data_IF_777471212279
#
_entry.id   IF_777471212279
#
_cell.length_a   1.000
_cell.length_b   1.000
_cell.length_c   1.000
_cell.angle_alpha   90.00
_cell.angle_beta   90.00
_cell.angle_gamma   90.00
#
_symmetry.space_group_name_H-M   'P 1'
#
loop_
_entity.id
_entity.type
_entity.pdbx_description
1 polymer ?
#
# COMPACT_ATOMS: atom_id res chain seq x y z
N UNK A 1 43.88 -27.00 -9.95
CA UNK A 1 43.14 -28.14 -11.05
C UNK A 1 41.67 -28.22 -10.22
N UNK A 2 40.62 -28.29 -11.14
CA UNK A 2 39.24 -28.78 -11.17
C UNK A 2 38.35 -27.53 -11.43
N UNK A 3 38.04 -27.07 -12.75
CA UNK A 3 37.16 -26.20 -13.62
C UNK A 3 35.96 -27.40 -12.69
N UNK A 4 34.69 -26.40 -12.14
CA UNK A 4 33.08 -27.07 -12.24
C UNK A 4 32.82 -26.34 -13.35
N UNK A 5 32.48 -27.17 -14.61
CA UNK A 5 31.38 -26.65 -15.66
C UNK A 5 30.23 -26.29 -15.09
N UNK A 6 29.27 -25.43 -14.71
CA UNK A 6 28.11 -25.08 -15.05
C UNK A 6 27.17 -24.98 -16.32
N UNK A 7 26.68 -25.52 -16.96
CA UNK A 7 25.93 -25.99 -17.66
C UNK A 7 24.54 -25.99 -17.55
N UNK A 8 24.10 -24.58 -17.33
CA UNK A 8 22.61 -24.60 -16.74
C UNK A 8 21.55 -24.32 -17.68
N UNK A 9 20.85 -25.61 -18.21
CA UNK A 9 20.04 -25.49 -19.65
C UNK A 9 18.96 -24.88 -19.63
N UNK A 10 18.78 -24.01 -20.90
CA UNK A 10 17.74 -23.15 -21.19
C UNK A 10 16.44 -24.29 -21.14
N UNK A 11 15.57 -24.24 -19.96
CA UNK A 11 14.64 -24.11 -20.11
C UNK A 11 13.47 -23.24 -20.31
N UNK A 12 13.19 -23.39 -21.68
CA UNK A 12 11.72 -22.95 -21.69
C UNK A 12 10.44 -23.00 -21.75
N UNK A 13 10.04 -22.44 -20.87
CA UNK A 13 8.81 -22.30 -20.08
C UNK A 13 7.81 -21.43 -20.91
N UNK A 14 7.26 -21.95 -21.78
CA UNK A 14 5.79 -21.56 -22.79
C UNK A 14 4.46 -21.29 -21.60
N UNK A 15 4.76 -20.16 -20.76
CA UNK A 15 3.59 -19.64 -20.26
C UNK A 15 2.21 -19.46 -21.29
N UNK A 16 1.33 -20.28 -21.03
CA UNK A 16 0.19 -20.37 -21.18
C UNK A 16 -0.79 -19.13 -20.98
N UNK A 17 -1.12 -17.89 -21.94
CA UNK A 17 -2.14 -16.74 -21.42
C UNK A 17 -3.71 -17.49 -21.36
N UNK A 18 -3.80 -17.85 -20.10
CA UNK A 18 -5.47 -18.31 -20.23
C UNK A 18 -6.03 -16.86 -19.48
N UNK A 19 -6.49 -16.16 -20.55
CA UNK A 19 -6.89 -14.99 -19.90
C UNK A 19 -8.56 -15.43 -19.82
N UNK A 20 -8.51 -15.55 -18.35
CA UNK A 20 -9.85 -15.19 -16.90
C UNK A 20 -10.29 -13.73 -17.86
N UNK A 21 -11.11 -13.86 -18.41
CA UNK A 21 -12.39 -12.88 -18.51
C UNK A 21 -13.31 -13.38 -17.47
N UNK A 22 -12.69 -13.30 -16.44
CA UNK A 22 -14.33 -12.76 -15.06
C UNK A 22 -14.78 -11.95 -15.09
N UNK A 23 -15.83 -11.52 -16.17
CA UNK A 23 -16.91 -10.84 -15.90
C UNK A 23 -17.40 -10.47 -14.97
N UNK A 24 -17.44 -8.77 -14.50
CA UNK A 24 -18.20 -8.90 -13.71
C UNK A 24 -19.73 -8.85 -14.01
N UNK A 25 -20.74 -9.96 -14.21
CA UNK A 25 -21.61 -10.26 -13.60
C UNK A 25 -22.31 -9.66 -12.97
N UNK A 26 -23.86 -9.15 -13.38
CA UNK A 26 -24.23 -8.26 -12.40
C UNK A 26 -25.11 -9.36 -11.33
N UNK A 27 -24.15 -8.27 -9.75
CA UNK A 27 -24.31 -9.24 -8.64
C UNK A 27 -25.68 -9.65 -8.26
N UNK A 28 -26.35 -10.61 -8.11
CA UNK A 28 -27.55 -11.07 -7.39
C UNK A 28 -27.78 -10.41 -6.39
N UNK A 29 -28.69 -9.92 -6.36
CA UNK A 29 -29.04 -8.95 -4.87
C UNK A 29 -29.52 -9.92 -4.12
N UNK A 30 -28.57 -9.58 -2.98
CA UNK A 30 -28.43 -10.19 -1.73
C UNK A 30 -29.97 -10.76 -1.05
N UNK A 31 -29.74 -12.18 -0.95
CA UNK A 31 -31.44 -12.46 -0.45
C UNK A 31 -31.63 -12.16 1.21
N UNK A 32 -32.59 -10.94 0.76
CA UNK A 32 -33.03 -10.27 1.89
C UNK A 32 -33.28 -11.02 3.24
N UNK A 33 -33.56 -12.70 3.28
CA UNK A 33 -33.59 -13.10 3.95
C UNK A 33 -32.30 -14.16 4.20
N UNK A 34 -31.05 -14.00 3.80
CA UNK A 34 -30.11 -14.30 4.38
C UNK A 34 -29.81 -14.11 6.18
N UNK A 35 -30.34 -14.57 6.65
CA UNK A 35 -30.24 -14.49 8.13
C UNK A 35 -28.52 -13.64 8.10
N UNK A 36 -28.70 -13.12 9.50
CA UNK A 36 -27.50 -11.62 9.93
C UNK A 36 -26.12 -12.83 10.18
N UNK A 37 -24.67 -12.64 9.55
CA UNK A 37 -23.67 -13.44 9.99
C UNK A 37 -24.01 -13.73 11.59
N UNK A 38 -23.68 -14.89 12.16
CA UNK A 38 -23.21 -15.17 13.28
C UNK A 38 -22.54 -13.68 14.06
N UNK A 39 -22.65 -13.29 14.99
CA UNK A 39 -21.54 -11.95 15.77
C UNK A 39 -20.51 -13.35 15.85
N UNK A 40 -19.18 -12.73 15.74
CA UNK A 40 -17.77 -13.74 16.39
C UNK A 40 -17.90 -14.11 17.84
N UNK A 41 -17.79 -14.97 18.88
CA UNK A 41 -17.39 -15.45 19.69
C UNK A 41 -16.54 -14.82 20.49
N UNK A 42 -16.43 -14.70 21.76
CA UNK A 42 -15.35 -13.94 22.32
C UNK A 42 -13.65 -14.93 22.08
N UNK A 43 -13.84 -15.69 21.90
CA UNK A 43 -12.29 -16.71 21.06
C UNK A 43 -11.91 -16.49 19.90
N UNK A 44 -12.95 -16.03 19.37
CA UNK A 44 -12.56 -15.73 17.42
C UNK A 44 -11.98 -14.53 17.77
N UNK A 45 -12.65 -13.18 18.62
CA UNK A 45 -11.97 -11.83 18.86
C UNK A 45 -10.77 -12.26 19.57
N UNK A 46 -10.61 -12.76 20.54
CA UNK A 46 -9.01 -12.75 21.05
C UNK A 46 -7.58 -13.19 20.12
N UNK A 47 -8.43 -14.57 18.82
CA UNK A 47 -6.98 -15.06 18.61
C UNK A 47 -7.06 -14.11 17.36
N UNK A 48 -7.90 -13.60 16.71
CA UNK A 48 -7.76 -12.32 15.70
C UNK A 48 -6.89 -11.02 16.18
N UNK A 49 -7.26 -10.62 17.78
CA UNK A 49 -6.59 -9.12 18.28
C UNK A 49 -5.27 -9.87 18.70
N UNK A 50 -4.98 -11.63 18.92
CA UNK A 50 -3.32 -12.01 18.92
C UNK A 50 -2.51 -12.02 17.35
N UNK A 51 -3.53 -12.53 16.25
CA UNK A 51 -2.92 -12.09 14.85
C UNK A 51 -2.57 -10.80 14.67
N UNK A 52 -3.76 -10.11 14.58
CA UNK A 52 -3.63 -8.42 14.50
C UNK A 52 -2.15 -7.79 15.06
N UNK A 53 -1.87 -8.32 16.37
CA UNK A 53 -0.86 -7.48 17.65
C UNK A 53 0.77 -8.52 16.95
N UNK A 54 0.66 -9.52 16.28
CA UNK A 54 1.46 -10.34 16.02
C UNK A 54 2.06 -9.61 14.53
N UNK A 55 1.28 -9.70 12.94
CA UNK A 55 1.30 -8.90 12.25
C UNK A 55 1.69 -6.96 12.30
N UNK A 56 1.02 -6.44 13.00
CA UNK A 56 1.68 -5.08 13.81
C UNK A 56 3.28 -5.23 14.16
N UNK A 57 3.99 -6.42 14.82
CA UNK A 57 4.91 -5.97 14.97
C UNK A 57 5.92 -6.89 13.84
N UNK A 58 5.68 -7.77 13.39
CA UNK A 58 6.13 -7.60 11.91
C UNK A 58 6.27 -7.12 10.88
N UNK A 59 5.19 -5.91 10.81
CA UNK A 59 5.18 -4.52 10.21
C UNK A 59 6.44 -4.00 10.42
N UNK A 60 6.39 -3.39 12.20
CA UNK A 60 7.04 -2.71 12.68
C UNK A 60 8.52 -3.03 12.89
N UNK A 61 9.21 -4.42 12.68
CA UNK A 61 10.45 -4.69 12.05
C UNK A 61 11.17 -4.70 10.73
N UNK A 62 9.84 -4.98 9.68
CA UNK A 62 9.91 -4.54 8.48
C UNK A 62 10.16 -3.20 8.25
N UNK A 63 9.65 -2.15 8.79
CA UNK A 63 9.43 -0.61 8.41
C UNK A 63 11.29 -0.37 9.29
N UNK A 64 11.60 -1.05 10.34
CA UNK A 64 12.85 -0.78 10.67
C UNK A 64 14.17 -0.98 9.68
N UNK A 65 13.79 -2.08 9.11
CA UNK A 65 14.08 -2.22 8.17
C UNK A 65 14.47 -1.67 6.55
N UNK A 66 13.62 -1.40 6.52
CA UNK A 66 13.29 0.09 5.25
C UNK A 66 14.12 1.29 5.76
N UNK A 67 13.64 1.89 6.62
CA UNK A 67 15.03 2.70 7.29
C UNK A 67 16.30 3.14 7.24
N UNK A 68 17.49 1.78 7.39
CA UNK A 68 18.64 1.76 7.39
C UNK A 68 18.64 1.04 5.93
N UNK A 69 17.62 0.79 5.15
CA UNK A 69 18.29 0.17 3.59
C UNK A 69 18.53 1.32 2.27
N UNK A 70 19.57 0.39 1.59
CA UNK A 70 20.21 1.38 0.89
C UNK A 70 18.87 1.72 -0.26
N UNK A 71 18.81 2.70 -1.23
CA UNK A 71 17.34 2.91 -1.88
C UNK A 71 17.24 1.68 -2.87
N UNK A 72 18.01 0.69 -3.62
CA UNK A 72 17.90 0.02 -4.03
C UNK A 72 17.41 -1.48 -3.55
N UNK A 73 17.29 -1.39 -2.84
CA UNK A 73 16.54 -2.47 -1.47
C UNK A 73 15.07 -1.44 -0.77
N UNK A 74 15.21 -0.37 -0.51
CA UNK A 74 13.72 0.13 -0.69
C UNK A 74 12.46 -0.34 -1.08
N UNK A 75 12.23 -0.16 -2.41
CA UNK A 75 11.37 -1.12 -3.04
C UNK A 75 10.82 -2.59 -3.07
N UNK A 76 11.71 -3.18 -3.20
CA UNK A 76 11.26 -4.44 -2.52
C UNK A 76 10.78 -4.51 -1.11
N UNK A 77 11.53 -3.92 -0.28
CA UNK A 77 10.53 -3.81 1.35
C UNK A 77 9.49 -3.13 1.12
N UNK A 78 8.99 -2.30 0.40
CA UNK A 78 7.56 -1.19 0.56
C UNK A 78 6.68 -2.49 -0.35
N UNK A 79 6.95 -3.40 -0.87
CA UNK A 79 6.39 -4.19 -1.41
C UNK A 79 5.78 -5.40 -0.54
N UNK A 80 6.75 -5.60 0.21
CA UNK A 80 6.36 -6.61 1.74
C UNK A 80 5.25 -5.82 2.72
N UNK A 81 5.81 -4.40 3.14
CA UNK A 81 5.06 -3.88 3.70
C UNK A 81 3.59 -3.08 3.32
N UNK A 82 3.63 -2.92 2.30
CA UNK A 82 2.25 -2.82 1.58
C UNK A 82 1.47 -4.45 1.87
N UNK A 83 2.30 -5.49 1.22
CA UNK A 83 1.40 -6.31 1.56
C UNK A 83 1.19 -7.22 2.79
N UNK A 84 2.04 -6.77 4.31
CA UNK A 84 1.93 -6.96 5.22
C UNK A 84 0.28 -5.77 6.00
N UNK A 85 0.62 -4.21 5.17
CA UNK A 85 -0.66 -3.79 5.59
C UNK A 85 -2.02 -4.36 5.15
N UNK A 86 -1.97 -4.81 4.06
CA UNK A 86 -3.10 -5.56 3.22
C UNK A 86 -4.13 -6.65 4.44
N UNK A 87 -2.79 -7.45 5.27
CA UNK A 87 -3.07 -8.75 6.03
C UNK A 87 -3.57 -7.55 7.60
N UNK A 88 -3.02 -6.72 8.18
CA UNK A 88 -3.23 -6.17 9.47
C UNK A 88 -4.71 -5.56 9.63
N UNK A 89 -4.85 -4.61 8.09
CA UNK A 89 -5.75 -3.41 8.38
C UNK A 89 -6.72 -4.33 8.47
N UNK A 90 -7.17 -5.46 7.73
CA UNK A 90 -8.49 -6.12 8.20
C UNK A 90 -8.88 -6.72 9.17
N UNK A 91 -7.16 -7.53 10.20
CA UNK A 91 -7.89 -7.95 11.38
C UNK A 91 -7.72 -6.44 12.77
N UNK A 92 -7.22 -5.68 12.50
CA UNK A 92 -7.64 -4.65 13.53
C UNK A 92 -9.07 -3.79 13.08
N UNK A 93 -9.55 -4.41 11.94
CA UNK A 93 -11.07 -3.31 11.41
C UNK A 93 -11.88 -3.81 11.95
N UNK A 94 -12.14 -5.44 12.60
CA UNK A 94 -12.91 -6.05 13.07
C UNK A 94 -14.39 -6.47 11.72
N UNK A 95 -15.01 -7.80 12.67
CA UNK A 95 -16.40 -7.85 11.07
C UNK A 95 -17.13 -6.42 10.97
N UNK A 96 -17.19 -5.48 11.65
CA UNK A 96 -17.66 -4.32 10.83
C UNK A 96 -17.41 -3.24 11.09
N UNK A 97 -17.16 -3.32 9.12
CA UNK A 97 -15.87 -2.30 8.62
C UNK A 97 -16.89 -1.24 7.64
N UNK A 98 -16.62 -0.02 8.30
CA UNK A 98 -17.36 1.01 7.65
C UNK A 98 -17.17 1.16 6.78
N UNK A 99 -18.17 1.89 4.93
CA UNK A 99 -17.47 1.85 3.83
C UNK A 99 -16.74 2.89 4.00
N UNK A 100 -16.15 3.54 4.33
CA UNK A 100 -15.22 4.79 4.39
C UNK A 100 -13.55 3.75 4.62
N UNK A 101 -13.64 2.66 5.28
CA UNK A 101 -12.26 1.58 5.38
C UNK A 101 -12.34 0.81 4.14
N UNK A 102 -13.57 0.49 3.98
CA UNK A 102 -13.65 -0.73 2.87
C UNK A 102 -12.82 -0.26 1.17
N UNK A 103 -12.90 1.27 1.61
CA UNK A 103 -12.55 2.20 -0.22
C UNK A 103 -11.33 2.58 0.33
N UNK A 104 -10.75 2.91 1.32
CA UNK A 104 -9.64 2.74 1.68
C UNK A 104 -8.75 1.70 1.44
N UNK A 105 -9.09 0.73 2.24
CA UNK A 105 -8.39 -0.72 2.27
C UNK A 105 -8.37 -1.10 0.94
N UNK A 106 -9.68 -0.98 -0.47
CA UNK A 106 -9.26 -1.40 -1.72
C UNK A 106 -7.96 -0.42 -2.13
N UNK A 107 -7.59 0.85 -1.73
CA UNK A 107 -7.10 1.84 -2.61
C UNK A 107 -5.48 1.24 -2.43
N UNK A 108 -5.29 0.44 -0.90
CA UNK A 108 -3.82 0.27 -0.50
C UNK A 108 -3.94 -1.24 -1.08
N UNK A 109 -4.48 -2.17 -1.32
CA UNK A 109 -4.55 -3.32 -2.14
C UNK A 109 -4.43 -3.08 -3.87
N UNK A 110 -5.20 -1.84 -4.31
CA UNK A 110 -4.43 -1.78 -5.34
C UNK A 110 -3.12 -0.85 -5.92
N UNK A 111 -2.36 -0.11 -4.92
CA UNK A 111 -1.25 -0.05 -4.76
C UNK A 111 -0.13 -1.33 -4.68
N UNK A 112 -0.61 -2.07 -3.70
CA UNK A 112 0.37 -3.49 -3.87
C UNK A 112 0.14 -3.76 -4.72
N UNK A 113 -0.66 -4.19 -5.30
CA UNK A 113 -0.73 -4.85 -6.57
C UNK A 113 0.09 -4.35 -7.81
N UNK A 114 -0.26 -3.01 -8.12
CA UNK A 114 0.53 -2.10 -8.72
C UNK A 114 1.99 -2.12 -8.48
N UNK A 115 2.83 -2.18 -7.10
CA UNK A 115 3.89 -1.60 -7.42
C UNK A 115 4.63 -2.97 -7.21
N UNK A 116 4.02 -4.32 -7.29
CA UNK A 116 4.07 -5.55 -7.44
C UNK A 116 4.48 -5.90 -8.38
N UNK A 117 3.50 -5.54 -9.69
CA UNK A 117 3.50 -5.61 -11.19
C UNK A 117 4.37 -4.52 -12.32
N UNK A 118 4.78 -3.78 -11.41
CA UNK A 118 5.20 -2.24 -11.77
C UNK A 118 6.88 -2.55 -12.52
N UNK A 119 7.64 -2.63 -13.76
CA UNK A 119 8.73 -2.28 -13.91
C UNK A 119 9.37 -1.64 -13.23
N UNK A 120 10.83 -1.70 -12.59
CA UNK A 120 11.70 -1.26 -11.94
C UNK A 120 12.38 -0.14 -12.26
N UNK A 121 12.52 0.19 -13.97
CA UNK A 121 12.36 1.53 -14.59
C UNK A 121 11.35 3.04 -14.22
N UNK A 122 9.88 2.62 -13.71
CA UNK A 122 9.26 3.51 -13.10
C UNK A 122 9.38 4.32 -11.73
N UNK A 123 9.36 5.40 -11.46
CA UNK A 123 8.96 5.89 -10.09
C UNK A 123 7.67 5.52 -9.62
N UNK A 124 7.81 5.22 -8.61
CA UNK A 124 6.61 4.11 -7.52
C UNK A 124 6.44 5.86 -6.62
N UNK A 125 6.50 6.71 -6.48
CA UNK A 125 7.11 7.93 -5.49
C UNK A 125 4.82 8.37 -5.26
N UNK A 126 4.55 8.31 -6.54
CA UNK A 126 2.78 8.44 -6.85
C UNK A 126 1.87 7.90 -5.98
N UNK A 127 2.55 6.51 -6.22
CA UNK A 127 1.70 5.22 -5.74
C UNK A 127 2.02 4.99 -4.43
N UNK A 128 3.43 5.38 -4.11
CA UNK A 128 3.41 4.89 -2.84
C UNK A 128 2.54 6.12 -1.32
N UNK A 129 2.69 7.53 -2.06
CA UNK A 129 1.97 8.52 -1.55
C UNK A 129 0.29 8.08 -1.66
N UNK A 130 -0.09 7.80 -2.51
CA UNK A 130 -1.50 7.29 -2.52
C UNK A 130 -1.82 5.93 -1.41
N UNK A 131 -0.96 5.19 -2.28
CA UNK A 131 -1.13 3.79 -0.51
C UNK A 131 -0.92 4.55 0.90
N UNK A 132 0.07 5.10 1.35
CA UNK A 132 0.12 5.48 2.81
C UNK A 132 -0.85 6.64 3.37
N UNK A 133 -1.03 7.33 1.92
CA UNK A 133 -2.24 8.31 2.23
C UNK A 133 -3.67 7.59 2.70
N UNK A 134 -3.84 6.74 1.68
CA UNK A 134 -5.07 5.46 2.16
C UNK A 134 -5.19 4.80 3.22
N UNK A 135 -4.24 4.32 3.79
CA UNK A 135 -3.73 3.23 4.63
C UNK A 135 -3.89 4.94 6.35
N UNK A 136 -3.28 5.68 6.20
CA UNK A 136 -3.81 7.21 7.29
C UNK A 136 -5.25 6.94 7.36
N UNK A 137 -6.06 7.21 5.86
CA UNK A 137 -7.44 7.25 6.15
C UNK A 137 -8.12 6.00 6.45
N UNK A 138 -7.61 5.20 6.06
CA UNK A 138 -8.39 3.87 7.07
C UNK A 138 -8.06 3.46 8.63
N UNK A 139 -6.53 3.96 8.92
CA UNK A 139 -6.45 4.14 10.43
C UNK A 139 -7.09 4.86 11.22
N UNK A 140 -7.30 6.01 10.73
CA UNK A 140 -8.40 7.39 11.08
C UNK A 140 -9.38 6.97 11.26
N UNK A 141 -10.02 5.86 10.14
CA UNK A 141 -11.69 5.26 10.73
C UNK A 141 -11.81 4.32 11.59
N UNK A 142 -10.58 3.41 11.76
CA UNK A 142 -10.35 2.49 12.88
C UNK A 142 -10.42 3.46 14.23
N UNK A 143 -9.86 4.45 14.38
CA UNK A 143 -9.79 5.19 15.52
C UNK A 143 -10.49 5.92 16.30
N UNK A 144 -11.42 6.16 15.00
CA UNK A 144 -12.45 7.06 15.42
C UNK A 144 -13.63 6.17 15.89
N UNK A 145 -13.93 4.76 15.38
CA UNK A 145 -14.43 3.93 15.91
C UNK A 145 -14.34 2.70 16.34
N UNK A 146 -13.49 2.74 17.03
CA UNK A 146 -13.16 1.38 18.27
C UNK A 146 -11.97 2.08 18.87
N UNK A 147 -11.37 2.41 18.70
CA UNK A 147 -10.36 3.19 19.92
C UNK A 147 -10.66 4.45 20.47
N UNK A 148 -11.71 4.85 20.35
CA UNK A 148 -12.03 6.19 21.30
C UNK A 148 -11.20 6.39 22.95
N UNK A 149 -10.89 7.60 22.82
CA UNK A 149 -9.98 8.57 23.73
C UNK A 149 -9.31 7.94 24.65
N UNK A 150 -8.08 7.62 23.39
CA UNK A 150 -6.42 7.15 23.68
C UNK A 150 -5.86 8.43 23.26
N UNK A 151 -5.16 8.97 24.58
CA UNK A 151 -4.25 10.37 24.34
C UNK A 151 -3.10 9.96 23.40
N UNK A 152 -2.31 8.81 23.97
CA UNK A 152 -1.12 8.14 22.87
C UNK A 152 -1.29 7.60 21.72
N UNK A 153 -2.62 7.35 21.31
CA UNK A 153 -3.41 6.88 20.12
C UNK A 153 -3.15 8.31 18.89
N UNK A 154 -3.85 9.45 19.80
CA UNK A 154 -3.99 10.36 19.06
C UNK A 154 -3.02 11.14 18.77
N UNK A 155 -1.70 11.31 19.67
CA UNK A 155 -0.48 11.71 19.29
C UNK A 155 0.34 11.02 18.21
N UNK A 156 -0.10 9.60 18.03
CA UNK A 156 0.33 8.87 17.13
C UNK A 156 0.05 9.07 15.33
N UNK A 157 -1.35 9.16 15.55
CA UNK A 157 -2.28 9.62 14.50
C UNK A 157 -1.97 11.26 14.30
N UNK A 158 -1.44 12.32 14.99
CA UNK A 158 -0.81 13.10 14.53
C UNK A 158 0.21 13.23 14.09
N UNK A 159 0.92 12.48 14.64
CA UNK A 159 2.55 12.34 14.10
C UNK A 159 2.82 11.59 12.48
N UNK A 160 1.64 9.96 12.07
CA UNK A 160 1.53 10.13 10.89
C UNK A 160 0.70 11.00 9.80
N UNK A 161 -0.53 12.01 10.26
CA UNK A 161 -0.56 12.84 9.22
C UNK A 161 0.34 13.49 8.99
N UNK A 162 1.53 14.31 9.81
CA UNK A 162 2.00 15.03 9.60
C UNK A 162 3.63 14.55 8.54
N UNK A 163 3.88 13.14 8.89
CA UNK A 163 4.21 12.40 8.01
C UNK A 163 3.87 12.20 6.62
N UNK A 164 2.72 11.78 6.19
CA UNK A 164 2.15 12.00 5.45
C UNK A 164 1.59 13.09 4.31
N UNK A 165 1.66 13.97 5.50
CA UNK A 165 1.23 15.12 4.55
C UNK A 165 2.60 15.59 3.90
N UNK A 166 3.44 15.47 4.32
CA UNK A 166 4.99 16.17 3.99
C UNK A 166 5.64 15.42 2.20
N UNK A 167 4.78 13.94 2.46
CA UNK A 167 5.30 13.07 1.16
C UNK A 167 4.94 13.32 -0.23
N UNK A 168 3.81 14.33 -0.78
CA UNK A 168 3.74 15.17 -1.65
C UNK A 168 4.70 16.14 -2.33
N UNK A 169 5.42 17.25 -1.34
CA UNK A 169 6.24 18.38 -1.24
C UNK A 169 7.91 17.20 -1.36
N UNK A 170 8.19 16.36 -1.42
CA UNK A 170 9.41 16.15 -1.06
C UNK A 170 9.56 14.96 -2.85
N UNK A 171 10.76 15.02 -3.39
CA UNK A 171 11.23 14.33 -4.49
C UNK A 171 12.93 13.37 -4.48
N UNK A 172 12.27 12.29 -5.36
CA UNK A 172 14.06 12.11 -5.29
C UNK A 172 14.28 11.07 -3.87
N UNK A 173 15.47 11.19 -3.27
CA UNK A 173 16.07 10.60 -1.94
C UNK A 173 15.60 11.20 -1.11
N UNK A 174 14.82 12.90 -0.43
CA UNK A 174 14.40 13.41 0.17
C UNK A 174 13.03 12.40 0.47
N UNK A 175 12.28 12.26 -0.95
CA UNK A 175 10.94 11.43 -0.69
C UNK A 175 11.27 10.03 0.20
N UNK A 176 12.23 9.39 -0.14
CA UNK A 176 12.71 8.38 0.21
C UNK A 176 12.73 8.27 1.86
N UNK A 177 13.32 9.05 2.22
CA UNK A 177 13.19 9.39 3.74
C UNK A 177 12.20 9.39 4.35
N UNK A 178 10.94 11.04 3.73
CA UNK A 178 9.87 10.84 4.16
C UNK A 178 9.30 9.46 4.05
N UNK A 179 9.13 8.71 2.94
CA UNK A 179 8.40 7.37 3.12
C UNK A 179 8.60 6.32 4.03
N UNK A 180 10.53 6.41 4.81
CA UNK A 180 10.45 5.57 5.88
C UNK A 180 10.40 6.24 7.11
N UNK A 181 10.15 7.52 7.20
CA UNK A 181 9.49 8.17 8.46
C UNK A 181 7.79 8.04 8.49
N UNK A 182 6.87 8.12 7.41
CA UNK A 182 5.56 7.85 7.41
C UNK A 182 5.06 6.42 7.09
N UNK A 183 5.86 5.34 6.97
CA UNK A 183 5.93 3.76 7.47
C UNK A 183 6.30 3.42 9.06
N UNK A 184 7.00 4.47 9.20
CA UNK A 184 7.49 4.18 10.55
C UNK A 184 6.31 4.68 11.48
N UNK A 185 5.69 5.87 11.23
CA UNK A 185 4.56 6.60 11.66
C UNK A 185 3.61 5.29 11.41
N UNK A 186 3.29 4.79 10.68
CA UNK A 186 2.37 3.87 10.85
C UNK A 186 2.40 2.07 10.96
N UNK A 187 3.66 2.40 11.51
CA UNK A 187 3.91 0.64 12.52
C UNK A 187 3.26 1.30 14.14
N UNK A 188 4.16 2.35 14.31
CA UNK A 188 3.73 3.17 15.70
C UNK A 188 2.13 3.05 15.82
N UNK A 189 1.34 3.44 14.88
CA UNK A 189 -0.08 3.24 15.37
C UNK A 189 -0.58 1.87 15.09
N UNK A 190 -0.44 1.24 14.64
CA UNK A 190 -0.70 -0.18 13.99
C UNK A 190 -0.47 -1.34 15.14
N UNK A 191 0.83 -1.07 16.25
CA UNK A 191 0.74 -1.73 17.00
C UNK A 191 0.16 -1.04 18.17
N UNK A 192 -0.07 0.31 18.38
CA UNK A 192 -0.76 0.88 19.37
C UNK A 192 -1.89 0.19 19.37
N UNK A 193 -2.66 -0.03 18.21
CA UNK A 193 -4.25 -0.42 18.07
C UNK A 193 -4.14 -2.00 18.43
N UNK A 194 -3.56 -2.60 17.54
CA UNK A 194 -3.34 -3.84 17.85
C UNK A 194 -3.37 -4.95 19.62
N UNK A 195 -2.08 -3.66 20.21
CA UNK A 195 -2.19 -3.77 21.47
C UNK A 195 -3.29 -3.63 22.16
N UNK A 196 -3.96 -2.44 21.99
CA UNK A 196 -5.00 -1.90 22.66
C UNK A 196 -5.98 -2.93 22.59
N UNK A 197 -6.54 -3.50 21.18
CA UNK A 197 -7.55 -5.02 20.87
C UNK A 197 -7.13 -5.77 21.99
N UNK A 198 -5.40 -6.12 21.94
CA UNK A 198 -5.22 -7.46 22.51
C UNK A 198 -5.11 -7.61 23.67
N UNK A 199 -5.15 -6.35 24.48
CA UNK A 199 -5.38 -5.98 26.09
C UNK A 199 -6.99 -5.99 26.75
N UNK A 200 -7.82 -5.50 26.05
CA UNK A 200 -9.61 -5.30 26.39
C UNK A 200 -9.94 -7.10 25.87
N UNK A 201 -9.26 -7.85 24.83
CA UNK A 201 -9.96 -8.75 24.75
C UNK A 201 -9.18 -9.92 25.90
N UNK A 202 -7.90 -9.74 26.49
CA UNK A 202 -7.20 -10.64 27.54
C UNK A 202 -8.15 -10.40 28.77
N UNK A 203 -8.54 -8.88 28.95
CA UNK A 203 -9.51 -8.31 30.26
C UNK A 203 -10.58 -9.28 30.09
N UNK A 204 -11.43 -9.55 28.46
CA UNK A 204 -12.60 -10.33 28.34
C UNK A 204 -12.77 -11.73 29.02
N UNK A 205 -11.74 -12.64 28.62
CA UNK A 205 -11.18 -13.64 28.65
C UNK A 205 -11.16 -14.13 30.27
N UNK A 206 -10.93 -13.24 31.24
CA UNK A 206 -10.56 -13.18 32.63
C UNK A 206 -11.82 -12.97 33.39
N UNK A 207 -12.79 -12.93 32.45
CA UNK A 207 -14.72 -12.92 32.95
C UNK A 207 -14.37 -11.57 33.95
N UNK A 208 -13.44 -10.38 33.35
CA UNK A 208 -13.87 -8.96 33.89
C UNK A 208 -15.32 -8.76 32.75
N UNK A 209 -16.30 -8.16 33.86
CA UNK A 209 -17.28 -7.12 32.86
C UNK A 209 -16.76 -6.10 32.03
N UNK A 210 -16.93 -6.28 30.96
CA UNK A 210 -16.31 -4.98 29.69
C UNK A 210 -16.66 -3.71 30.58
N UNK A 211 -15.22 -3.39 30.67
CA UNK A 211 -15.36 -1.52 31.43
C UNK A 211 -16.14 -1.25 29.88
N UNK A 212 -17.21 -0.60 29.73
CA UNK A 212 -17.97 -0.01 28.57
C UNK A 212 -17.20 0.64 28.31
N UNK A 213 -16.53 0.50 26.61
CA UNK A 213 -16.33 1.52 25.99
C UNK A 213 -17.30 2.42 26.32
N UNK A 214 -16.83 3.81 26.73
CA UNK A 214 -17.79 4.77 26.52
C UNK A 214 -17.26 5.34 25.79
N UNK A 215 -18.48 4.48 24.57
CA UNK A 215 -18.63 4.93 23.27
C UNK A 215 -19.77 6.21 23.28
N UNK A 216 -18.82 7.63 23.27
CA UNK A 216 -19.34 8.64 23.68
C UNK A 216 -20.74 8.35 23.28
N UNK A 217 -22.25 8.63 23.75
CA UNK A 217 -23.53 8.70 23.09
C UNK A 217 -23.08 9.31 22.12
N UNK A 218 -23.68 8.44 21.07
CA UNK A 218 -22.81 9.17 19.77
C UNK A 218 -23.75 10.61 19.29
N UNK A 219 -23.49 11.85 19.53
CA UNK A 219 -23.87 13.26 18.83
C UNK A 219 -24.04 13.16 17.21
N UNK A 220 -24.39 11.83 17.33
CA UNK A 220 -24.85 11.37 15.71
C UNK A 220 -25.35 13.25 15.65
N UNK A 221 -24.83 13.92 14.79
CA UNK A 221 -24.78 15.29 14.55
C UNK A 221 -26.23 15.22 14.55
N UNK A 222 -27.47 15.79 15.37
CA UNK A 222 -28.77 16.30 15.39
C UNK A 222 -29.04 16.30 14.21
N UNK A 223 -29.24 15.36 13.05
CA UNK A 223 -30.01 16.14 11.72
C UNK A 223 -30.56 17.52 11.75
N UNK A 224 -29.98 18.14 10.90
CA UNK A 224 -30.48 19.80 11.15
C UNK A 224 -31.92 19.67 10.99
N UNK A 225 -32.69 20.39 11.87
CA UNK A 225 -34.45 19.95 12.04
C UNK A 225 -34.97 20.32 10.81
N UNK A 226 -35.90 19.14 9.73
CA UNK A 226 -36.06 19.14 8.78
C UNK A 226 -35.95 21.04 8.10
N UNK A 227 -35.65 21.39 7.04
CA UNK A 227 -35.94 22.96 7.07
C UNK A 227 -37.09 23.40 6.74
N UNK A 228 -37.95 24.21 6.95
CA UNK A 228 -39.29 24.11 7.02
C UNK A 228 -38.94 24.32 5.22
N UNK A 229 -39.86 23.52 4.75
CA UNK A 229 -39.96 23.38 3.10
C UNK A 229 -39.86 24.58 2.33
N UNK A 230 -38.73 24.85 2.21
CA UNK A 230 -38.34 26.09 0.90
C UNK A 230 -38.90 26.51 0.21
N UNK A 231 -39.77 27.65 0.21
CA UNK A 231 -40.78 27.95 -0.89
C UNK A 231 -40.33 27.88 -1.98
N UNK A 232 -40.61 26.66 -3.28
CA UNK A 232 -40.29 25.87 -4.18
C UNK A 232 -39.15 26.55 -4.80
N UNK A 233 -38.01 26.14 -4.79
CA UNK A 233 -36.99 27.30 -5.53
C UNK A 233 -37.60 27.32 -7.09
N UNK A 234 -37.93 28.44 -7.39
CA UNK A 234 -37.98 28.46 -8.90
C UNK A 234 -37.08 27.70 -9.35
N UNK A 235 -38.20 26.83 -10.29
CA UNK A 235 -37.57 25.62 -10.88
C UNK A 235 -36.39 26.05 -12.30
N UNK A 236 -35.50 25.16 -11.63
CA UNK A 236 -33.92 25.81 -12.74
C UNK A 236 -34.42 25.55 -13.74
N UNK A 237 -34.09 27.15 -14.44
CA UNK A 237 -34.69 27.61 -15.63
C UNK A 237 -33.61 26.52 -16.45
N UNK A 238 -34.29 25.58 -17.36
CA UNK A 238 -33.87 24.51 -18.02
C UNK A 238 -32.55 25.18 -18.40
N UNK A 239 -31.54 24.27 -18.35
CA UNK A 239 -30.61 24.30 -18.74
C UNK A 239 -30.68 24.57 -20.24
N UNK A 240 -30.37 25.99 -20.82
CA UNK A 240 -30.53 26.69 -21.90
C UNK A 240 -29.95 25.12 -23.23
N UNK A 241 -30.33 24.90 -23.91
CA UNK A 241 -29.75 23.70 -24.70
C UNK A 241 -28.38 23.97 -25.20
N UNK A 242 -27.45 22.79 -24.65
CA UNK A 242 -26.32 23.63 -24.68
C UNK A 242 -25.84 23.73 -26.46
N UNK A 243 -25.52 24.97 -26.70
CA UNK A 243 -25.63 25.74 -28.04
C UNK A 243 -24.67 24.56 -29.04
N UNK A 244 -25.02 23.98 -30.01
CA UNK A 244 -24.69 22.95 -30.63
C UNK A 244 -22.91 23.21 -30.80
N UNK A 245 -22.23 22.45 -30.31
CA UNK A 245 -20.56 22.72 -30.35
C UNK A 245 -20.11 22.83 -31.28
N UNK A 246 -19.47 24.06 -32.08
CA UNK A 246 -19.44 24.24 -33.64
C UNK A 246 -18.39 22.89 -34.15
N UNK A 247 -18.83 22.36 -34.98
CA UNK A 247 -18.34 21.75 -36.38
C UNK A 247 -17.05 21.51 -35.74
N UNK A 248 -16.15 20.62 -35.57
CA UNK A 248 -14.96 20.30 -35.67
C UNK A 248 -14.34 21.15 -37.23
N UNK A 249 -13.36 22.16 -36.23
CA UNK A 249 -12.61 22.30 -37.96
C UNK A 249 -12.14 21.39 -38.58
N UNK A 250 -12.79 21.57 -39.93
CA UNK A 250 -11.56 19.86 -41.08
C UNK A 250 -10.42 19.91 -40.33
N UNK A 251 -10.01 18.53 -39.98
CA UNK A 251 -8.41 18.29 -40.11
C UNK A 251 -7.62 18.63 -41.08
N UNK A 252 -6.06 19.93 -40.59
CA UNK A 252 -5.38 19.74 -41.44
C UNK A 252 -5.08 18.38 -42.50
N UNK A 253 -4.96 18.29 -43.51
CA UNK A 253 -4.93 17.62 -44.61
C UNK A 253 -3.61 17.22 -44.50
N UNK A 254 -3.14 16.09 -44.32
CA UNK A 254 -1.22 15.43 -43.94
C UNK A 254 -0.91 16.49 -44.82
N UNK A 255 0.00 17.05 -43.75
CA UNK A 255 1.02 17.64 -45.08
C UNK A 255 1.84 16.11 -46.09
N UNK A 256 2.19 16.41 -47.20
CA UNK A 256 2.94 14.91 -47.85
C UNK A 256 3.93 14.86 -47.45
N UNK A 257 3.81 13.41 -46.64
CA UNK A 257 5.30 12.65 -46.16
C UNK A 257 6.65 12.53 -46.64
N UNK A 258 7.30 13.79 -46.52
CA UNK A 258 8.61 13.94 -47.00
C UNK A 258 9.04 12.23 -46.95
N UNK A 259 9.53 11.99 -48.30
CA UNK A 259 10.63 10.25 -48.62
C UNK A 259 11.30 10.32 -47.62
N UNK A 260 11.08 9.28 -46.96
CA UNK A 260 12.37 8.73 -45.92
C UNK A 260 13.53 9.33 -46.37
N UNK A 261 14.71 9.76 -45.35
CA UNK A 261 15.68 10.08 -45.76
C UNK A 261 16.78 9.01 -45.68
N UNK A 262 17.67 8.57 -46.67
CA UNK A 262 18.12 7.40 -47.05
C UNK A 262 18.87 7.38 -45.68
N UNK A 263 19.01 5.56 -45.38
CA UNK A 263 19.45 5.13 -43.73
C UNK A 263 21.18 5.74 -44.16
N UNK A 264 21.63 6.73 -42.72
CA UNK A 264 22.81 6.98 -42.69
C UNK A 264 23.36 5.63 -42.21
N UNK A 265 24.85 5.68 -42.49
CA UNK A 265 26.04 4.35 -42.67
C UNK A 265 25.77 4.14 -41.60
N UNK A 266 25.78 2.94 -41.81
CA UNK A 266 26.04 1.87 -40.13
C UNK A 266 27.39 2.53 -39.37
N UNK A 267 27.66 2.94 -38.52
CA UNK A 267 28.76 3.27 -37.71
C UNK A 267 29.74 1.68 -37.71
N UNK A 268 31.19 2.03 -38.31
CA UNK A 268 32.37 1.04 -38.29
C UNK A 268 32.49 0.74 -36.63
N UNK A 269 32.36 -0.49 -37.48
CA UNK A 269 32.65 -1.93 -35.78
C UNK A 269 33.88 -1.38 -34.60
N UNK A 270 33.66 -1.09 -33.68
CA UNK A 270 34.94 -0.63 -32.93
C UNK A 270 36.12 -2.32 -33.37
N UNK A 271 37.07 -1.93 -33.71
CA UNK A 271 38.29 -2.54 -33.44
C UNK A 271 38.03 -2.93 -31.99
N UNK A 272 38.65 -4.57 -31.80
CA UNK A 272 38.62 -5.08 -30.91
C UNK A 272 39.57 -4.61 -29.88
N UNK A 273 39.24 -4.84 -28.82
CA UNK A 273 40.22 -4.17 -27.63
C UNK A 273 41.08 -5.28 -26.97
N UNK A 274 42.25 -5.18 -27.47
CA UNK A 274 43.36 -6.14 -26.39
C UNK A 274 43.38 -6.05 -25.36
N UNK A 275 43.71 -7.62 -25.36
CA UNK A 275 43.38 -7.95 -24.02
C UNK A 275 43.93 -7.48 -22.68
N UNK A 276 43.70 -7.32 -21.49
CA UNK A 276 44.22 -6.81 -20.48
C UNK A 276 45.21 -7.41 -19.99
N UNK A 277 46.24 -6.86 -19.34
CA UNK A 277 47.44 -7.88 -18.35
C UNK A 277 46.66 -8.69 -17.40
N UNK A 278 47.19 -9.70 -17.00
CA UNK A 278 47.18 -10.94 -15.89
C UNK A 278 47.03 -10.34 -14.94
N UNK A 279 46.30 -9.96 -14.28
CA UNK A 279 46.05 -9.81 -12.50
C UNK A 279 47.31 -11.06 -11.93
N UNK A 280 48.13 -10.54 -11.18
CA UNK A 280 49.25 -11.42 -10.34
C UNK A 280 48.91 -11.82 -9.12
N UNK A 281 48.94 -13.35 -8.74
CA UNK A 281 48.44 -14.33 -8.24
C UNK A 281 48.61 -13.56 -6.68
N UNK A 282 47.32 -13.94 -5.62
CA UNK A 282 47.42 -13.35 -4.24
C UNK A 282 48.71 -14.74 -3.69
N UNK A 283 49.26 -13.63 -3.15
CA UNK A 283 50.29 -13.98 -1.82
C UNK A 283 49.62 -14.79 -1.28
N UNK A 284 50.19 -16.22 -0.67
CA UNK A 284 49.88 -16.73 0.37
C UNK A 284 49.91 -16.81 1.54
N UNK A 285 48.77 -16.59 2.53
CA UNK A 285 49.05 -16.23 3.77
C UNK A 285 50.17 -17.35 4.49
N UNK A 286 51.02 -16.71 5.32
CA UNK A 286 51.76 -17.85 6.52
C UNK A 286 51.06 -17.58 7.35
N UNK A 287 51.12 -19.65 7.73
CA UNK A 287 50.25 -19.93 8.77
C UNK A 287 51.49 -19.97 10.18
N UNK A 288 50.57 -19.12 10.91
CA UNK A 288 51.21 -19.17 12.12
C UNK A 288 51.61 -19.99 13.07
N UNK A 289 52.23 -21.22 13.66
CA UNK A 289 52.12 -22.07 14.01
C UNK A 289 51.37 -21.72 15.68
N UNK A 290 50.32 -22.78 16.38
CA UNK A 290 50.31 -22.27 17.79
C UNK A 290 51.55 -22.61 19.07
N UNK A 291 52.18 -21.56 19.58
CA UNK A 291 52.99 -21.79 20.64
C UNK A 291 52.58 -23.23 21.53
N UNK A 292 53.50 -24.08 21.77
CA UNK A 292 53.53 -25.12 23.16
C UNK A 292 53.12 -24.88 24.20
N UNK A 293 52.46 -25.50 24.92
CA UNK A 293 52.82 -26.29 25.93
C UNK A 293 53.11 -25.26 27.50
#
# INVERSE_FOLDING_TARGET
>A
MKRLDRKFVRLSLAVGLAALISGCGPSKPADPNAGLPPLPTGAEMGSRAGEARKLALEFELAAGELQNAPLTRQRPQLKTLFGQLTEVLPRLAGPLRTGVFNHQYAVVVQVRDQIANRPERLSDDALVDNGLLASYNALRDLSYTQFYVDEDLTKRMEALAASVGRLPLTKGVDHAIQVSDAVTATSAVLTKMAGTLYDRNKELDAGAEPSPATQPAATQPSAPPPADPAAPAPAPSAPGQPTPAPAPAPSPVPAPTEPPASPAPAPAEPAPTAPAPAEPAPATPAQTAPPGQ
#
